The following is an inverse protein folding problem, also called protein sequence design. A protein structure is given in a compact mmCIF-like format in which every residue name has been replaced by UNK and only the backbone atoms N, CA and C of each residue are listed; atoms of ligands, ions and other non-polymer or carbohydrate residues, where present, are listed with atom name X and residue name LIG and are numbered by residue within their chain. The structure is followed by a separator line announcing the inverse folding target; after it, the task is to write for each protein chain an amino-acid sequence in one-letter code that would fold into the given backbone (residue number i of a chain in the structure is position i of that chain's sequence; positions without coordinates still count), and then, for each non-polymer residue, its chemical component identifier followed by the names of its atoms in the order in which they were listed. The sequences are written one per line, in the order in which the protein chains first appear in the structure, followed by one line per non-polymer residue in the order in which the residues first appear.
data_IF_991988737226
#
_entry.id   IF_991988737226
#
_cell.length_a   1.000
_cell.length_b   1.000
_cell.length_c   1.000
_cell.angle_alpha   90.00
_cell.angle_beta   90.00
_cell.angle_gamma   90.00
#
_symmetry.space_group_name_H-M   'P 1'
#
loop_
_entity.id
_entity.type
_entity.pdbx_description
1 polymer ?
#
# COMPACT_ATOMS: atom_id res chain seq x y z
N UNK A 1 9.14 -13.58 4.29
CA UNK A 1 8.51 -11.96 4.18
C UNK A 1 9.73 -11.01 4.17
N UNK A 2 9.45 -10.07 3.05
CA UNK A 2 10.42 -8.80 3.09
C UNK A 2 10.22 -8.09 4.82
N UNK A 3 11.45 -7.96 5.26
CA UNK A 3 11.11 -7.35 6.31
C UNK A 3 10.50 -5.84 6.59
N UNK A 4 11.33 -5.24 5.42
CA UNK A 4 11.00 -3.72 4.77
C UNK A 4 9.24 -3.37 5.50
N UNK A 5 8.37 -4.76 5.14
CA UNK A 5 6.92 -4.41 5.11
C UNK A 5 6.44 -4.41 6.55
N UNK A 6 7.12 -4.72 7.16
CA UNK A 6 6.86 -4.48 8.80
C UNK A 6 7.06 -2.69 9.14
N UNK A 7 8.01 -2.23 8.54
CA UNK A 7 8.32 -0.60 8.53
C UNK A 7 6.67 0.16 8.15
N UNK A 8 6.30 -0.06 7.08
CA UNK A 8 4.93 0.22 6.47
C UNK A 8 3.78 1.06 7.68
N UNK A 9 3.65 0.32 8.31
CA UNK A 9 2.66 0.03 9.41
C UNK A 9 3.41 0.46 11.44
N UNK A 10 2.18 1.02 12.10
CA UNK A 10 2.75 1.41 13.53
C UNK A 10 3.69 0.15 14.35
N UNK A 11 4.42 0.45 15.08
CA UNK A 11 4.74 -0.88 16.11
C UNK A 11 3.64 -1.35 16.79
N UNK A 12 3.74 -2.24 16.96
CA UNK A 12 2.91 -3.29 17.41
C UNK A 12 3.16 -4.87 17.67
N UNK A 13 2.58 -5.53 18.79
CA UNK A 13 3.17 -6.94 19.15
C UNK A 13 2.82 -7.82 18.08
N UNK A 14 1.71 -8.04 17.15
CA UNK A 14 1.32 -8.62 16.66
C UNK A 14 1.38 -8.28 15.36
N UNK A 15 2.28 -8.99 14.31
CA UNK A 15 2.09 -8.41 13.05
C UNK A 15 1.93 -9.83 12.38
N UNK A 16 1.46 -9.79 10.82
CA UNK A 16 1.33 -11.05 10.24
C UNK A 16 1.48 -9.81 8.74
N UNK A 17 1.94 -10.69 7.53
CA UNK A 17 1.71 -10.46 5.83
C UNK A 17 1.39 -11.73 5.33
N UNK A 18 0.65 -10.99 4.39
CA UNK A 18 0.24 -12.32 3.64
C UNK A 18 0.19 -11.68 1.98
N UNK A 19 1.13 -13.02 1.56
CA UNK A 19 1.87 -13.02 0.36
C UNK A 19 0.41 -12.87 -0.86
N UNK A 20 0.07 -12.67 -1.35
CA UNK A 20 -0.54 -12.58 -2.41
C UNK A 20 -1.86 -13.38 -2.69
N UNK A 21 -2.73 -13.06 -1.00
CA UNK A 21 -4.15 -13.43 -0.91
C UNK A 21 -5.26 -12.81 -1.85
N UNK A 22 -5.77 -14.23 -1.91
CA UNK A 22 -6.95 -13.91 -2.43
C UNK A 22 -8.42 -13.30 -2.11
N UNK A 23 -8.63 -12.52 -2.55
CA UNK A 23 -10.42 -12.45 -2.19
C UNK A 23 -11.30 -12.04 -2.58
N UNK A 24 -11.90 -12.50 -3.81
CA UNK A 24 -12.51 -12.90 -4.77
C UNK A 24 -11.95 -12.83 -5.93
N UNK A 25 -11.98 -13.71 -6.80
CA UNK A 25 -11.89 -14.19 -7.73
C UNK A 25 -10.22 -13.55 -8.56
N UNK A 26 -10.15 -12.52 -9.05
CA UNK A 26 -9.10 -11.50 -9.63
C UNK A 26 -8.20 -10.56 -8.81
N UNK A 27 -8.90 -10.79 -7.74
CA UNK A 27 -8.50 -9.45 -6.44
C UNK A 27 -7.11 -10.18 -5.57
N UNK A 28 -6.34 -9.83 -5.69
CA UNK A 28 -4.59 -10.63 -5.18
C UNK A 28 -4.22 -9.50 -5.45
N UNK A 29 -3.79 -8.62 -4.12
CA UNK A 29 -3.08 -7.85 -3.34
C UNK A 29 -1.57 -8.52 -3.68
N UNK A 30 -0.27 -8.01 -3.85
CA UNK A 30 0.78 -8.43 -3.43
C UNK A 30 1.35 -8.49 -2.27
N UNK A 31 0.82 -7.64 -1.12
CA UNK A 31 0.66 -8.08 0.77
C UNK A 31 -0.24 -7.65 0.64
N UNK A 32 -0.76 -8.21 1.35
CA UNK A 32 -1.96 -7.50 2.83
C UNK A 32 -1.06 -7.64 4.23
N UNK A 33 -1.21 -6.70 4.89
CA UNK A 33 -0.55 -6.55 6.24
C UNK A 33 -1.33 -6.64 7.63
N UNK A 34 -1.22 -7.07 8.70
CA UNK A 34 -2.36 -7.28 9.85
C UNK A 34 -0.96 -6.68 10.35
N UNK A 35 -1.72 -5.96 11.44
CA UNK A 35 -1.28 -5.71 12.97
C UNK A 35 -2.29 -5.78 13.99
N UNK A 36 -1.54 -6.11 15.45
CA UNK A 36 -2.63 -5.87 16.02
C UNK A 36 -2.50 -5.11 17.43
N UNK A 37 -2.86 -4.29 17.76
CA UNK A 37 -2.95 -3.28 19.14
C UNK A 37 -4.05 -2.78 19.60
N UNK A 38 -4.27 -2.18 20.96
CA UNK A 38 -5.09 -2.28 22.21
C UNK A 38 -6.64 -1.81 21.37
N UNK A 39 -6.90 -1.23 19.96
CA UNK A 39 -8.00 -0.95 19.66
C UNK A 39 -8.41 -2.52 18.66
N UNK A 40 -7.59 -3.25 18.50
CA UNK A 40 -7.83 -5.08 17.47
C UNK A 40 -6.93 -4.75 16.41
N UNK A 41 -7.53 -5.52 15.52
CA UNK A 41 -6.42 -5.79 14.14
C UNK A 41 -7.00 -4.60 12.83
N UNK A 42 -5.81 -4.53 12.59
CA UNK A 42 -5.48 -3.43 11.75
C UNK A 42 -4.86 -4.02 10.49
N UNK A 43 -5.70 -3.42 9.32
CA UNK A 43 -5.13 -3.42 8.11
C UNK A 43 -4.30 -3.09 7.22
N UNK A 44 -3.41 -2.87 6.31
CA UNK A 44 -3.03 -2.03 4.98
C UNK A 44 -2.47 -3.09 4.19
N UNK A 45 -3.26 -2.51 2.73
CA UNK A 45 -3.01 -3.04 1.43
C UNK A 45 -1.66 -2.68 1.13
N UNK A 46 -0.61 -3.76 0.26
CA UNK A 46 0.67 -2.69 -0.58
C UNK A 46 0.38 -3.27 -1.73
N UNK A 47 0.78 -2.88 -2.97
CA UNK A 47 1.04 -3.16 -4.37
C UNK A 47 2.31 -2.77 -4.41
N UNK A 48 3.22 -3.36 -4.95
CA UNK A 48 4.71 -3.65 -5.62
C UNK A 48 4.65 -3.11 -7.04
N UNK A 49 5.22 -2.23 -7.61
CA UNK A 49 5.13 -1.92 -9.25
C UNK A 49 7.12 -2.02 -9.43
N UNK A 50 7.04 -1.79 -10.82
CA UNK A 50 8.96 -1.97 -11.06
C UNK A 50 9.37 -1.11 -10.11
N UNK A 51 10.59 -0.89 -10.06
CA UNK A 51 11.63 0.35 -9.74
C UNK A 51 11.88 0.88 -10.88
N UNK A 52 11.94 0.17 -12.00
CA UNK A 52 12.22 0.67 -13.15
C UNK A 52 11.12 1.67 -13.91
N UNK A 53 9.57 1.72 -13.55
CA UNK A 53 8.72 2.64 -14.06
C UNK A 53 8.93 3.88 -13.52
N UNK A 54 8.69 4.75 -13.90
CA UNK A 54 8.72 6.05 -13.37
C UNK A 54 6.83 6.16 -12.36
N UNK A 55 6.36 6.94 -11.42
CA UNK A 55 5.32 6.95 -11.06
C UNK A 55 4.57 7.93 -12.25
N UNK A 56 4.88 8.98 -13.23
CA UNK A 56 4.69 10.37 -13.94
C UNK A 56 5.47 10.04 -14.97
N UNK A 57 5.00 10.11 -16.31
CA UNK A 57 5.64 9.86 -17.48
C UNK A 57 5.83 11.49 -17.53
N UNK A 58 6.89 11.74 -18.92
CA UNK A 58 7.32 12.81 -19.09
C UNK A 58 6.36 14.03 -19.48
N UNK A 59 4.74 13.90 -19.57
CA UNK A 59 4.14 14.70 -19.78
C UNK A 59 3.20 14.95 -18.32
N UNK A 60 4.01 14.67 -17.03
CA UNK A 60 3.19 14.48 -16.18
C UNK A 60 1.87 14.01 -15.75
N UNK A 61 1.65 12.81 -16.57
CA UNK A 61 0.76 12.05 -16.34
C UNK A 61 0.69 10.73 -15.44
N UNK A 62 -0.02 10.29 -14.74
CA UNK A 62 0.32 8.89 -14.50
C UNK A 62 0.85 8.25 -15.53
N UNK A 63 2.06 7.54 -14.78
CA UNK A 63 2.52 6.10 -15.62
C UNK A 63 0.88 4.89 -15.84
N UNK A 64 1.02 4.73 -16.83
CA UNK A 64 0.05 2.71 -17.01
C UNK A 64 0.12 1.87 -15.60
N UNK A 65 1.21 1.84 -15.07
CA UNK A 65 1.25 0.78 -14.16
C UNK A 65 0.80 1.60 -12.95
N UNK A 66 1.36 3.32 -12.87
CA UNK A 66 0.37 3.23 -11.61
C UNK A 66 -0.74 3.78 -11.52
N UNK A 67 -1.92 3.69 -12.81
CA UNK A 67 -2.84 4.01 -12.87
C UNK A 67 -3.30 2.96 -12.59
N UNK A 68 -2.81 1.51 -13.43
CA UNK A 68 -3.21 0.08 -13.01
C UNK A 68 -3.30 -0.15 -11.09
N UNK A 69 -2.17 0.02 -10.78
CA UNK A 69 -1.96 0.07 -9.08
C UNK A 69 -3.41 0.17 -8.43
N UNK A 70 -2.94 1.95 -8.87
CA UNK A 70 -4.12 2.80 -7.99
C UNK A 70 -5.72 1.88 -8.35
N UNK A 71 -6.19 1.41 -9.79
CA UNK A 71 -7.43 0.90 -10.01
C UNK A 71 -7.36 -0.55 -9.21
N UNK A 72 -6.52 -1.49 -8.77
CA UNK A 72 -6.62 -2.43 -8.12
C UNK A 72 -7.07 -2.17 -6.83
N UNK A 73 -6.20 -0.64 -6.50
CA UNK A 73 -6.74 -0.58 -4.70
C UNK A 73 -7.91 -0.12 -5.18
N UNK A 74 -8.68 0.91 -5.90
CA UNK A 74 -10.27 0.96 -5.98
C UNK A 74 -11.10 -0.21 -6.42
N UNK A 75 -10.93 -1.27 -6.60
CA UNK A 75 -11.53 -2.10 -6.81
C UNK A 75 -11.42 -3.23 -5.59
N UNK A 76 -10.53 -3.44 -4.70
CA UNK A 76 -10.33 -3.68 -3.50
C UNK A 76 -11.30 -3.15 -2.43
N UNK A 77 -10.94 -2.24 -2.57
CA UNK A 77 -11.71 -1.07 -1.70
C UNK A 77 -13.15 -1.56 -1.92
N UNK A 78 -13.96 -1.13 -3.16
CA UNK A 78 -15.62 -1.65 -3.47
C UNK A 78 -15.81 -2.98 -3.36
N UNK A 79 -15.12 -3.56 -3.24
CA UNK A 79 -15.08 -5.36 -3.45
C UNK A 79 -15.41 -5.34 -2.25
N UNK A 80 -14.25 -5.27 -0.92
CA UNK A 80 -14.97 -5.19 0.61
C UNK A 80 -15.99 -4.30 1.09
N UNK A 81 -16.30 -3.75 0.61
CA UNK A 81 -17.51 -2.46 0.82
C UNK A 81 -18.81 -3.63 0.68
N UNK A 82 -18.95 -4.24 -0.42
CA UNK A 82 -19.74 -4.88 -0.61
C UNK A 82 -19.85 -6.62 -0.11
N UNK A 83 -18.34 -6.71 0.31
CA UNK A 83 -18.59 -8.43 0.46
C UNK A 83 -17.80 -8.36 2.49
N UNK A 84 -18.13 -7.09 3.19
CA UNK A 84 -17.37 -6.92 4.48
C UNK A 84 -17.92 -8.14 5.41
N UNK A 85 -18.99 -8.70 5.70
CA UNK A 85 -19.04 -9.79 6.30
C UNK A 85 -18.43 -11.21 5.86
N UNK A 86 -18.57 -11.44 4.76
CA UNK A 86 -17.95 -12.49 4.26
C UNK A 86 -16.39 -12.06 4.07
N UNK A 87 -16.19 -11.11 3.97
CA UNK A 87 -14.64 -10.87 4.03
C UNK A 87 -14.08 -11.11 5.62
N UNK A 88 -14.44 -10.85 6.51
CA UNK A 88 -14.66 -11.45 8.16
C UNK A 88 -14.71 -12.35 8.40
N UNK A 89 -16.05 -13.25 8.18
CA UNK A 89 -16.34 -14.42 8.53
C UNK A 89 -15.41 -15.43 7.59
N UNK A 90 -15.61 -15.68 6.50
CA UNK A 90 -15.35 -16.65 6.00
C UNK A 90 -13.71 -16.15 5.29
N UNK A 91 -12.95 -15.55 5.18
CA UNK A 91 -11.58 -15.10 4.68
C UNK A 91 -10.97 -14.75 5.97
N UNK A 92 -11.70 -14.67 7.58
CA UNK A 92 -11.02 -14.49 8.72
C UNK A 92 -10.21 -13.21 8.94
N UNK A 93 -10.74 -12.26 8.19
CA UNK A 93 -9.73 -11.08 7.85
C UNK A 93 -10.48 -10.58 8.99
N UNK A 94 -10.33 -10.54 10.25
CA UNK A 94 -11.05 -9.85 11.67
C UNK A 94 -10.68 -7.98 11.26
N UNK A 95 -11.79 -7.37 11.71
CA UNK A 95 -11.78 -6.42 11.52
C UNK A 95 -11.63 -5.32 10.46
N UNK A 96 -11.43 -6.22 9.00
CA UNK A 96 -10.83 -5.59 7.69
C UNK A 96 -11.83 -4.56 7.39
N UNK A 97 -11.36 -3.34 7.17
CA UNK A 97 -12.29 -2.55 6.30
C UNK A 97 -11.73 -1.75 4.96
N UNK A 98 -12.91 -1.10 4.38
CA UNK A 98 -12.81 -0.83 3.04
C UNK A 98 -11.71 0.48 2.97
N UNK A 99 -11.56 1.30 4.26
CA UNK A 99 -10.44 2.10 4.24
C UNK A 99 -9.74 2.50 4.89
N UNK A 100 -9.09 0.69 4.88
CA UNK A 100 -7.56 0.51 5.37
C UNK A 100 -6.38 1.12 4.41
N UNK A 101 -5.47 1.23 4.90
CA UNK A 101 -4.35 2.13 4.13
C UNK A 101 -4.07 1.68 3.52
N UNK A 102 -3.75 1.92 2.30
CA UNK A 102 -3.27 1.24 1.15
C UNK A 102 -1.62 2.46 0.63
N UNK A 103 -0.58 1.39 0.39
CA UNK A 103 0.81 1.81 -0.17
C UNK A 103 1.00 1.30 -1.58
N UNK A 104 1.15 2.04 -2.71
CA UNK A 104 2.03 1.58 -4.00
C UNK A 104 3.40 1.97 -3.86
N UNK A 105 4.23 1.29 -3.70
CA UNK A 105 5.32 1.37 -4.00
C UNK A 105 6.40 1.20 -5.62
N UNK A 106 6.51 2.55 -6.02
CA UNK A 106 6.85 2.27 -7.19
C UNK A 106 7.84 3.47 -7.97
N UNK A 107 9.05 3.03 -8.75
CA UNK A 107 10.01 3.65 -9.16
C UNK A 107 11.29 3.87 -8.45
N UNK A 108 11.94 4.79 -8.78
CA UNK A 108 13.11 5.68 -7.76
C UNK A 108 13.13 6.76 -7.95
N UNK A 109 13.33 7.55 -6.50
CA UNK A 109 13.27 9.42 -6.75
C UNK A 109 14.18 9.82 -8.19
N UNK A 110 15.05 9.05 -8.69
CA UNK A 110 15.21 9.94 -9.60
C UNK A 110 14.62 10.30 -10.71
N UNK A 111 13.57 9.18 -10.97
CA UNK A 111 12.67 9.38 -11.98
C UNK A 111 11.64 10.67 -11.62
N UNK A 112 11.61 11.20 -10.35
CA UNK A 112 10.72 12.49 -10.39
C UNK A 112 11.65 13.66 -10.88
N UNK A 113 10.70 14.38 -12.02
CA UNK A 113 11.34 15.51 -12.70
C UNK A 113 11.10 16.31 -11.46
N UNK A 114 11.98 17.79 -11.41
CA UNK A 114 12.04 18.73 -10.51
C UNK A 114 10.56 19.17 -11.03
N UNK A 115 10.21 19.72 -12.21
CA UNK A 115 8.85 20.05 -12.52
C UNK A 115 7.67 19.23 -12.46
N UNK A 116 7.61 18.15 -11.56
CA UNK A 116 6.64 17.39 -10.97
C UNK A 116 6.38 17.17 -9.67
N UNK A 117 7.17 17.89 -8.82
CA UNK A 117 7.38 17.78 -7.21
C UNK A 117 6.28 17.38 -6.68
N UNK A 118 5.27 18.61 -7.52
CA UNK A 118 3.85 19.15 -6.25
C UNK A 118 2.75 17.66 -6.79
N UNK A 119 2.75 17.78 -8.18
CA UNK A 119 2.16 16.56 -8.88
C UNK A 119 2.33 15.12 -7.85
N UNK A 120 3.69 14.73 -7.41
CA UNK A 120 4.03 13.70 -7.32
C UNK A 120 3.42 13.67 -5.85
N UNK A 121 3.52 14.74 -4.88
CA UNK A 121 3.38 14.60 -3.60
C UNK A 121 1.90 15.07 -3.89
N UNK A 122 0.96 15.02 -4.39
CA UNK A 122 -0.65 14.88 -4.73
C UNK A 122 -0.81 13.58 -4.89
N UNK A 123 -0.12 12.90 -5.64
CA UNK A 123 -0.67 11.75 -5.68
C UNK A 123 -1.14 10.52 -4.19
N UNK A 124 -0.49 10.91 -3.35
CA UNK A 124 -0.99 10.28 -1.79
C UNK A 124 -2.16 10.82 -0.95
N UNK A 125 -3.35 10.77 -1.16
CA UNK A 125 -4.47 10.75 -1.16
C UNK A 125 -5.43 10.02 -0.64
N UNK A 126 -6.52 10.19 -0.33
CA UNK A 126 -7.43 8.75 0.48
C UNK A 126 -6.79 7.94 1.25
N UNK A 127 -6.19 7.98 1.90
CA UNK A 127 -5.45 7.06 2.76
C UNK A 127 -4.93 5.88 1.93
N UNK A 128 -4.12 6.23 0.59
CA UNK A 128 -3.17 5.51 -0.53
C UNK A 128 -2.36 6.68 -0.37
N UNK A 129 -0.82 5.87 0.13
CA UNK A 129 0.33 6.52 -0.14
C UNK A 129 1.54 5.93 -1.68
N UNK A 130 1.63 7.10 -2.12
CA UNK A 130 2.45 6.35 -3.20
C UNK A 130 3.52 7.06 -2.83
N UNK A 131 5.01 6.07 -2.86
CA UNK A 131 6.04 6.10 -2.84
C UNK A 131 7.40 5.25 -3.42
N UNK A 132 8.56 6.09 -3.52
CA UNK A 132 9.39 5.40 -4.01
C UNK A 132 10.31 4.56 -3.27
N UNK A 133 10.70 3.21 -4.00
CA UNK A 133 11.59 2.67 -3.86
C UNK A 133 12.88 3.29 -2.78
N UNK A 134 13.42 4.26 -3.04
CA UNK A 134 14.25 5.60 -1.74
C UNK A 134 13.02 5.36 -0.89
N UNK A 135 12.23 5.94 -1.05
CA UNK A 135 11.47 6.38 0.31
C UNK A 135 11.59 4.95 1.33
N UNK A 136 10.66 4.04 0.40
CA UNK A 136 10.99 2.58 1.24
C UNK A 136 12.04 2.58 1.83
N UNK A 137 13.24 1.96 1.15
CA UNK A 137 14.38 2.05 1.98
C UNK A 137 14.42 2.92 3.22
N UNK A 138 14.57 4.11 2.60
CA UNK A 138 14.82 5.22 4.42
C UNK A 138 14.01 4.81 5.15
N UNK A 139 12.32 4.70 5.06
CA UNK A 139 11.94 4.38 6.19
C UNK A 139 12.26 2.82 6.74
N UNK A 140 13.09 1.75 5.71
CA UNK A 140 13.00 0.94 6.51
C UNK A 140 14.47 0.66 7.16
N UNK A 141 15.06 1.91 6.92
CA UNK A 141 17.16 1.83 7.40
C UNK A 141 16.70 3.17 8.78
N UNK A 142 15.50 4.20 8.84
CA UNK A 142 15.26 5.01 9.70
C UNK A 142 14.07 4.28 10.50
N UNK A 143 13.59 3.80 10.79
CA UNK A 143 12.45 3.31 10.95
C UNK A 143 12.18 3.26 12.81
N UNK A 144 13.87 3.65 13.50
CA UNK A 144 13.82 4.08 14.82
C UNK A 144 13.48 5.51 15.21
N UNK A 145 13.37 6.32 13.99
CA UNK A 145 13.29 7.99 14.12
C UNK A 145 11.98 8.43 13.93
N UNK A 146 10.84 7.33 13.34
CA UNK A 146 9.54 7.61 12.87
C UNK A 146 8.89 7.73 13.93
N UNK A 147 9.11 6.91 15.17
CA UNK A 147 8.29 6.92 16.25
C UNK A 147 8.78 8.29 17.22
N UNK A 148 9.12 9.23 16.95
CA UNK A 148 9.03 10.79 17.77
C UNK A 148 8.03 11.31 16.87
#
# INVERSE_FOLDING_TARGET
MPSFLRQLVPSSVDFWCFDRMSFGGELIPDFLLCYRNSRGFNWAYVELESPNVPPLIKAGRLSSKLNEALGQISDWRNWLRDNISYAREHHGLKQIDAEAPAFVVIGRRSHIRAEHALKYRALSADKTSVMTYDRMAEIAFTGAEIES
#
